data_IF_655411748886
#
_entry.id   IF_655411748886
#
_cell.length_a   1.000
_cell.length_b   1.000
_cell.length_c   1.000
_cell.angle_alpha   90.00
_cell.angle_beta   90.00
_cell.angle_gamma   90.00
#
_symmetry.space_group_name_H-M   'P 1'
#
loop_
_entity.id
_entity.type
_entity.pdbx_description
1 polymer ?
#
# COMPACT_ATOMS: atom_id res chain seq x y z
N UNK A 1 77.26 -14.17 -24.68
CA UNK A 1 76.60 -13.08 -25.45
C UNK A 1 75.23 -13.56 -26.25
N UNK A 2 74.49 -13.13 -25.15
CA UNK A 2 72.46 -13.65 -25.35
C UNK A 2 72.57 -12.11 -25.32
N UNK A 3 71.88 -11.90 -26.18
CA UNK A 3 70.95 -9.96 -26.40
C UNK A 3 69.59 -10.40 -25.86
N UNK A 4 69.67 -9.82 -24.91
CA UNK A 4 68.17 -9.51 -24.21
C UNK A 4 67.83 -8.56 -25.15
N UNK A 5 66.03 -8.53 -25.73
CA UNK A 5 65.27 -8.22 -26.70
C UNK A 5 64.73 -7.09 -25.54
N UNK A 6 64.58 -6.18 -25.56
CA UNK A 6 63.36 -5.21 -24.92
C UNK A 6 62.35 -5.18 -25.48
N UNK A 7 60.86 -5.22 -24.84
CA UNK A 7 59.42 -5.53 -25.19
C UNK A 7 59.23 -3.80 -25.58
N UNK A 8 58.48 -3.93 -26.19
CA UNK A 8 57.72 -2.01 -26.30
C UNK A 8 56.76 -1.99 -24.95
N UNK A 9 56.34 -0.27 -24.58
CA UNK A 9 56.09 -0.10 -23.46
C UNK A 9 54.03 0.08 -23.99
N UNK A 10 53.59 -0.50 -23.14
CA UNK A 10 52.21 -0.84 -22.85
C UNK A 10 51.53 0.86 -22.99
N UNK A 11 50.30 1.48 -23.40
CA UNK A 11 49.89 2.16 -23.85
C UNK A 11 49.34 2.79 -22.39
N UNK A 12 50.08 4.31 -22.37
CA UNK A 12 49.83 4.73 -21.05
C UNK A 12 48.25 5.11 -20.94
N UNK A 13 48.26 5.00 -19.63
CA UNK A 13 47.00 4.93 -18.97
C UNK A 13 46.61 6.71 -18.47
N UNK A 14 45.62 7.24 -19.40
CA UNK A 14 45.81 8.79 -19.33
C UNK A 14 44.05 8.73 -18.43
N UNK A 15 44.69 9.35 -16.88
CA UNK A 15 43.74 9.23 -15.85
C UNK A 15 42.73 10.45 -15.73
N UNK A 16 42.34 11.02 -17.32
CA UNK A 16 41.60 12.37 -17.02
C UNK A 16 40.18 11.76 -17.72
N UNK A 17 40.10 11.06 -17.95
CA UNK A 17 37.85 10.96 -18.28
C UNK A 17 37.64 9.86 -17.20
N UNK A 18 37.11 9.94 -16.07
CA UNK A 18 36.52 10.08 -14.75
C UNK A 18 35.16 10.15 -15.47
N UNK A 19 34.57 9.18 -16.17
CA UNK A 19 33.38 9.32 -16.11
C UNK A 19 32.22 9.21 -15.25
N UNK A 20 31.36 10.37 -15.01
CA UNK A 20 30.60 10.64 -13.86
C UNK A 20 29.99 9.32 -13.55
N UNK A 21 29.99 9.15 -12.24
CA UNK A 21 30.15 8.05 -11.17
C UNK A 21 28.32 7.75 -11.48
N UNK A 22 28.43 6.12 -12.04
CA UNK A 22 26.89 6.17 -12.72
C UNK A 22 25.99 5.97 -11.57
N UNK A 23 24.99 6.23 -11.56
CA UNK A 23 24.15 6.22 -9.91
C UNK A 23 23.69 5.27 -9.61
N UNK A 24 23.90 4.42 -8.37
CA UNK A 24 24.05 3.10 -8.00
C UNK A 24 22.11 2.75 -8.42
N UNK A 25 22.36 1.26 -9.12
CA UNK A 25 20.96 0.66 -9.19
C UNK A 25 20.26 0.69 -8.22
N UNK A 26 19.25 0.49 -8.23
CA UNK A 26 18.30 0.19 -6.80
C UNK A 26 18.08 -1.59 -6.85
N UNK A 27 18.64 -2.07 -5.48
CA UNK A 27 18.31 -3.34 -5.79
C UNK A 27 17.49 -3.66 -4.43
N UNK A 28 16.08 -5.14 -4.48
CA UNK A 28 15.66 -5.25 -3.80
C UNK A 28 16.16 -6.53 -2.93
N UNK A 29 15.67 -6.87 -2.15
CA UNK A 29 16.12 -7.59 -1.26
C UNK A 29 16.04 -8.62 -1.40
N UNK A 30 15.82 -8.93 -3.21
CA UNK A 30 16.16 -10.49 -3.21
C UNK A 30 17.26 -10.84 -4.49
N UNK A 31 17.63 -9.53 -4.48
CA UNK A 31 19.15 -9.17 -5.31
C UNK A 31 18.54 -9.22 -6.93
N UNK A 32 17.99 -8.36 -6.96
CA UNK A 32 17.25 -8.18 -8.41
C UNK A 32 17.36 -6.27 -8.62
N UNK A 33 17.84 -6.39 -9.76
CA UNK A 33 17.61 -4.82 -10.12
C UNK A 33 16.59 -4.03 -10.79
N UNK A 34 16.28 -2.95 -10.17
CA UNK A 34 15.38 -2.53 -11.12
C UNK A 34 15.80 -1.44 -12.31
N UNK A 35 15.42 -2.06 -13.97
CA UNK A 35 15.87 -1.57 -14.83
C UNK A 35 15.36 -0.02 -14.95
N UNK A 36 16.12 0.62 -15.68
CA UNK A 36 16.31 2.10 -15.79
C UNK A 36 15.34 2.33 -16.96
N UNK A 37 14.14 2.99 -16.80
CA UNK A 37 13.63 3.35 -18.33
C UNK A 37 14.67 4.01 -19.42
N UNK A 38 14.57 3.30 -20.49
CA UNK A 38 15.04 3.50 -21.94
C UNK A 38 14.93 4.81 -22.18
N UNK A 39 15.47 6.10 -22.95
CA UNK A 39 15.59 7.50 -23.12
C UNK A 39 14.17 7.62 -24.01
N UNK A 40 13.85 6.94 -24.92
CA UNK A 40 12.50 6.45 -25.34
C UNK A 40 11.42 6.41 -24.38
N UNK A 41 11.19 5.35 -23.62
CA UNK A 41 10.72 4.99 -22.78
C UNK A 41 10.61 6.37 -21.68
N UNK A 42 11.47 7.09 -21.43
CA UNK A 42 11.72 8.19 -20.15
C UNK A 42 10.92 9.42 -21.43
N UNK A 43 11.21 9.55 -22.55
CA UNK A 43 10.14 10.84 -23.24
C UNK A 43 8.63 9.96 -23.27
N UNK A 44 8.53 9.08 -23.17
CA UNK A 44 6.73 8.56 -23.39
C UNK A 44 6.34 9.02 -21.89
N UNK A 45 7.03 8.92 -20.96
CA UNK A 45 6.90 9.28 -19.68
C UNK A 45 6.16 10.67 -19.96
N UNK A 46 7.24 11.84 -19.84
CA UNK A 46 6.89 13.21 -19.87
C UNK A 46 6.18 13.50 -20.45
N UNK A 47 5.89 12.80 -22.05
CA UNK A 47 5.01 13.61 -22.71
C UNK A 47 3.52 12.94 -22.13
N UNK A 48 2.85 11.72 -21.50
CA UNK A 48 2.43 11.52 -21.46
C UNK A 48 1.78 12.07 -19.55
N UNK A 49 2.45 12.46 -18.86
CA UNK A 49 2.58 13.18 -17.62
C UNK A 49 1.28 14.18 -17.89
N UNK A 50 1.04 14.71 -18.29
CA UNK A 50 -0.33 15.94 -18.48
C UNK A 50 -1.37 15.14 -18.46
N UNK A 51 -1.65 14.68 -19.63
CA UNK A 51 -2.58 13.45 -20.19
C UNK A 51 -2.95 12.54 -18.68
N UNK A 52 -2.06 11.66 -18.56
CA UNK A 52 -2.14 10.74 -17.13
C UNK A 52 -2.52 11.56 -16.29
N UNK A 53 -2.42 12.73 -15.43
CA UNK A 53 -2.96 13.38 -14.08
C UNK A 53 -4.28 13.72 -14.51
N UNK A 54 -4.34 14.22 -15.95
CA UNK A 54 -6.26 14.55 -16.18
C UNK A 54 -6.97 12.75 -16.11
N UNK A 55 -6.53 12.03 -16.83
CA UNK A 55 -7.33 11.06 -16.40
C UNK A 55 -6.92 10.22 -15.30
N UNK A 56 -6.48 10.28 -14.42
CA UNK A 56 -6.15 9.91 -13.19
C UNK A 56 -7.28 10.75 -11.88
N UNK A 57 -7.52 11.75 -12.56
CA UNK A 57 -8.70 13.17 -11.95
C UNK A 57 -9.84 12.49 -12.07
N UNK A 58 -9.98 11.96 -13.34
CA UNK A 58 -11.03 11.82 -13.75
C UNK A 58 -11.96 10.53 -13.66
N UNK A 59 -10.87 9.12 -13.37
CA UNK A 59 -11.04 8.01 -13.01
C UNK A 59 -11.21 8.18 -11.08
N UNK A 60 -10.56 9.24 -10.65
CA UNK A 60 -11.11 9.04 -9.53
C UNK A 60 -12.14 9.59 -9.02
N UNK A 61 -12.18 10.37 -9.40
CA UNK A 61 -13.95 11.13 -9.66
C UNK A 61 -14.93 10.29 -9.73
N UNK A 62 -15.11 9.67 -10.73
CA UNK A 62 -15.94 8.56 -11.31
C UNK A 62 -15.64 7.37 -10.10
N UNK A 63 -14.60 7.02 -9.70
CA UNK A 63 -14.53 5.54 -8.50
C UNK A 63 -15.24 6.30 -7.55
N UNK A 64 -15.29 7.43 -7.25
CA UNK A 64 -15.71 8.19 -5.71
C UNK A 64 -17.47 8.47 -5.85
N UNK A 65 -18.00 8.93 -6.90
CA UNK A 65 -19.28 9.44 -7.37
C UNK A 65 -19.98 8.25 -7.93
N UNK A 66 -19.92 7.38 -8.52
CA UNK A 66 -20.26 6.37 -9.21
C UNK A 66 -20.55 5.38 -8.29
N UNK A 67 -21.52 4.47 -8.27
CA UNK A 67 -21.74 3.44 -7.60
C UNK A 67 -20.87 1.90 -8.21
N UNK A 68 -20.47 1.06 -7.32
CA UNK A 68 -19.50 0.63 -7.68
C UNK A 68 -19.92 -1.11 -8.54
N UNK A 69 -21.34 -0.73 -8.53
CA UNK A 69 -21.81 -2.06 -9.54
C UNK A 69 -21.34 -1.27 -11.00
N UNK A 70 -20.96 -0.13 -11.32
CA UNK A 70 -20.86 0.51 -12.90
C UNK A 70 -19.46 0.63 -13.20
N UNK A 71 -18.66 0.37 -12.21
CA UNK A 71 -16.95 0.25 -11.89
C UNK A 71 -16.29 -0.59 -13.12
N UNK A 72 -16.87 -1.87 -13.20
CA UNK A 72 -16.01 -2.81 -14.44
C UNK A 72 -16.66 -1.90 -15.61
N UNK A 73 -17.56 -1.35 -16.16
CA UNK A 73 -17.95 -0.91 -17.38
C UNK A 73 -17.10 0.21 -17.23
N UNK A 74 -16.84 1.40 -16.23
CA UNK A 74 -16.29 2.24 -16.67
C UNK A 74 -15.09 2.19 -16.56
N UNK A 75 -14.25 1.43 -15.92
CA UNK A 75 -12.74 0.90 -15.92
C UNK A 75 -12.58 0.39 -18.01
N UNK A 76 -13.51 0.01 -18.39
CA UNK A 76 -12.74 -0.49 -19.71
C UNK A 76 -13.39 0.86 -20.42
N UNK A 77 -14.05 1.58 -20.32
CA UNK A 77 -14.47 2.87 -21.33
C UNK A 77 -13.35 3.50 -21.25
N UNK A 78 -12.48 4.20 -20.18
CA UNK A 78 -11.33 4.72 -19.54
C UNK A 78 -10.17 4.48 -19.78
N UNK A 79 -10.66 3.15 -20.81
CA UNK A 79 -9.16 2.07 -20.87
C UNK A 79 -8.70 1.20 -19.92
N UNK A 80 -9.05 1.37 -18.73
CA UNK A 80 -8.51 -0.31 -18.25
C UNK A 80 -9.09 -1.34 -18.05
N UNK A 81 -9.13 -2.35 -17.39
CA UNK A 81 -9.21 -3.31 -17.66
C UNK A 81 -9.74 -4.35 -16.16
N UNK A 82 -10.75 -4.63 -16.07
CA UNK A 82 -10.81 -6.12 -14.95
C UNK A 82 -11.14 -7.23 -14.77
N UNK A 83 -10.28 -8.20 -15.12
CA UNK A 83 -10.14 -9.34 -15.18
C UNK A 83 -10.41 -10.39 -14.00
N UNK A 84 -11.87 -10.94 -13.77
CA UNK A 84 -12.50 -11.78 -12.81
C UNK A 84 -12.08 -13.14 -12.79
N UNK A 85 -12.02 -14.00 -12.08
CA UNK A 85 -11.76 -15.51 -12.29
C UNK A 85 -11.97 -16.01 -11.04
N UNK A 86 -12.60 -16.96 -10.83
CA UNK A 86 -13.39 -18.00 -9.92
C UNK A 86 -14.52 -17.65 -9.51
N UNK A 87 -15.33 -17.61 -8.51
CA UNK A 87 -16.71 -17.47 -8.04
C UNK A 87 -16.88 -16.83 -6.83
N UNK A 88 -17.18 -15.80 -6.63
CA UNK A 88 -16.78 -15.28 -4.99
C UNK A 88 -18.51 -16.15 -4.35
N UNK A 89 -17.84 -15.83 -3.22
CA UNK A 89 -18.96 -16.61 -2.66
C UNK A 89 -20.12 -15.44 -2.29
N UNK A 90 -21.55 -16.17 -1.80
CA UNK A 90 -22.66 -15.45 -1.97
C UNK A 90 -22.51 -14.42 -0.73
N UNK A 91 -23.15 -13.16 -0.53
CA UNK A 91 -23.29 -12.47 0.43
C UNK A 91 -23.71 -13.14 1.77
N UNK A 92 -23.43 -12.49 3.34
CA UNK A 92 -23.66 -12.95 3.98
C UNK A 92 -24.75 -12.91 4.55
N UNK A 93 -25.76 -13.53 4.91
CA UNK A 93 -27.22 -13.52 4.97
C UNK A 93 -27.42 -13.25 6.82
N UNK A 94 -28.42 -12.69 6.85
CA UNK A 94 -28.52 -12.54 9.05
C UNK A 94 -28.48 -13.17 9.73
N UNK A 95 -28.14 -15.10 9.45
CA UNK A 95 -28.07 -15.96 9.79
C UNK A 95 -26.87 -16.36 9.93
N UNK A 96 -25.75 -16.02 8.70
CA UNK A 96 -24.49 -16.36 8.77
C UNK A 96 -23.64 -15.17 9.04
N UNK A 97 -22.32 -15.62 10.02
CA UNK A 97 -21.35 -14.63 10.22
C UNK A 97 -20.95 -14.41 8.46
N UNK A 98 -20.31 -13.12 8.51
CA UNK A 98 -19.45 -12.93 7.32
C UNK A 98 -18.43 -13.27 7.08
N UNK A 99 -17.51 -13.60 5.35
CA UNK A 99 -16.96 -14.13 4.95
C UNK A 99 -15.28 -13.11 5.42
N UNK A 100 -14.15 -13.76 5.30
CA UNK A 100 -12.80 -13.11 5.63
C UNK A 100 -12.17 -13.12 4.70
N UNK A 101 -12.13 -12.29 3.42
CA UNK A 101 -11.15 -12.52 2.35
C UNK A 101 -9.61 -12.10 2.68
N UNK A 102 -9.07 -13.14 2.05
CA UNK A 102 -7.70 -12.15 2.39
C UNK A 102 -7.05 -12.20 1.41
N UNK A 103 -6.47 -11.32 1.07
CA UNK A 103 -6.14 -10.78 -0.44
C UNK A 103 -4.43 -10.22 -0.05
N UNK A 104 -4.08 -10.65 -1.39
CA UNK A 104 -2.49 -10.43 -1.90
C UNK A 104 -2.83 -8.33 -1.59
N UNK A 105 -1.70 -8.11 -1.64
CA UNK A 105 -1.35 -6.74 -1.58
C UNK A 105 -0.30 -6.19 -2.37
N UNK A 106 -0.98 -5.70 -3.42
CA UNK A 106 -0.31 -5.57 -4.34
C UNK A 106 -0.27 -3.83 -4.95
N UNK A 107 -1.43 -2.91 -4.21
CA UNK A 107 -1.27 -1.70 -4.12
C UNK A 107 -2.48 -1.46 -3.47
N UNK A 108 -2.73 0.21 -3.24
CA UNK A 108 -3.56 0.93 -2.34
C UNK A 108 -5.11 0.38 -2.47
N UNK A 109 -5.43 0.30 -3.21
CA UNK A 109 -7.03 0.07 -4.24
C UNK A 109 -6.94 -1.44 -4.13
N UNK A 110 -6.14 -2.34 -3.65
CA UNK A 110 -6.92 -3.95 -3.80
C UNK A 110 -8.29 -4.10 -2.92
N UNK A 111 -8.37 -3.74 -1.73
CA UNK A 111 -9.71 -3.93 -1.35
C UNK A 111 -11.03 -3.16 -1.79
N UNK A 112 -10.58 -2.25 -2.45
CA UNK A 112 -12.10 -0.99 -3.55
C UNK A 112 -12.21 -2.06 -4.76
N UNK A 113 -10.94 -2.31 -5.06
CA UNK A 113 -11.16 -3.21 -6.13
C UNK A 113 -12.07 -4.89 -6.24
N UNK A 114 -11.82 -5.54 -5.11
CA UNK A 114 -12.75 -6.08 -4.73
C UNK A 114 -13.93 -5.85 -4.35
N UNK A 115 -14.45 -4.93 -3.77
CA UNK A 115 -15.68 -4.33 -3.34
C UNK A 115 -16.39 -4.26 -4.55
N UNK A 116 -15.65 -3.61 -5.66
CA UNK A 116 -16.19 -3.26 -7.04
C UNK A 116 -16.55 -4.36 -7.92
N UNK A 117 -15.64 -6.00 -7.89
CA UNK A 117 -16.12 -6.95 -8.22
C UNK A 117 -16.97 -7.58 -7.46
N UNK A 118 -17.41 -7.39 -6.13
CA UNK A 118 -18.49 -8.01 -5.49
C UNK A 118 -19.72 -6.71 -5.63
N UNK A 119 -19.59 -5.91 -5.76
CA UNK A 119 -20.87 -5.21 -6.78
C UNK A 119 -21.23 -4.94 -5.10
N UNK A 120 -20.67 -4.94 -3.69
CA UNK A 120 -20.97 -4.60 -2.34
C UNK A 120 -19.86 -3.79 -1.97
N UNK A 121 -20.36 -3.14 -0.92
CA UNK A 121 -19.25 -2.74 0.39
C UNK A 121 -18.50 -3.37 1.38
N UNK A 122 -17.43 -4.04 0.88
CA UNK A 122 -16.65 -4.33 2.12
C UNK A 122 -15.67 -3.71 2.86
N UNK A 123 -15.71 -3.83 3.98
CA UNK A 123 -14.74 -2.94 5.19
C UNK A 123 -13.67 -3.67 4.95
N UNK A 124 -12.44 -2.50 4.93
CA UNK A 124 -10.87 -2.81 4.93
C UNK A 124 -10.46 -2.61 6.23
N UNK A 125 -9.54 -3.92 6.24
CA UNK A 125 -8.67 -3.87 7.95
C UNK A 125 -7.56 -3.01 6.85
N UNK A 126 -7.29 -1.88 8.05
CA UNK A 126 -6.12 -1.18 7.88
C UNK A 126 -5.45 -0.80 8.86
N UNK A 127 -3.97 -0.71 9.25
CA UNK A 127 -3.23 -0.38 9.89
C UNK A 127 -2.89 0.72 10.76
N UNK A 128 -2.08 1.84 9.40
CA UNK A 128 -1.69 2.90 8.96
C UNK A 128 -2.40 3.86 7.77
N UNK A 129 -3.44 4.27 7.70
CA UNK A 129 -4.22 4.34 6.39
C UNK A 129 -3.82 5.77 6.90
N UNK A 130 -4.11 6.97 6.47
CA UNK A 130 -4.00 8.59 6.83
C UNK A 130 -5.68 8.88 6.86
N UNK A 131 -5.73 9.94 7.89
CA UNK A 131 -7.04 10.48 7.66
C UNK A 131 -7.57 10.66 6.43
N UNK A 132 -6.94 11.73 5.48
CA UNK A 132 -7.19 12.24 4.37
C UNK A 132 -7.67 10.88 3.17
N UNK A 133 -6.66 9.40 3.40
CA UNK A 133 -6.66 8.90 2.65
C UNK A 133 -8.30 7.73 3.12
N UNK A 134 -8.40 8.15 4.28
CA UNK A 134 -9.74 7.33 4.99
C UNK A 134 -10.72 7.81 4.48
N UNK A 135 -10.83 9.17 4.45
CA UNK A 135 -12.12 10.04 3.93
C UNK A 135 -12.51 9.97 2.31
N UNK A 136 -11.40 9.79 1.63
CA UNK A 136 -11.18 9.67 0.52
C UNK A 136 -11.25 8.41 -0.17
N UNK A 137 -11.19 7.36 0.79
CA UNK A 137 -12.01 5.79 0.73
C UNK A 137 -13.19 5.28 0.11
N UNK A 138 -13.84 5.08 -0.90
CA UNK A 138 -14.73 4.85 -1.18
C UNK A 138 -15.60 3.42 -0.41
N UNK A 139 -15.22 3.04 -0.01
CA UNK A 139 -15.28 1.58 0.95
C UNK A 139 -14.86 1.88 2.48
N UNK A 140 -15.70 1.62 3.38
CA UNK A 140 -15.56 1.52 4.78
C UNK A 140 -13.93 0.90 5.42
N UNK A 141 -13.45 1.56 6.22
CA UNK A 141 -12.12 1.19 6.61
C UNK A 141 -12.19 0.80 8.18
N UNK A 142 -11.76 -0.44 8.48
CA UNK A 142 -11.65 -0.74 10.22
C UNK A 142 -10.09 -0.55 10.36
N UNK A 143 -9.87 0.50 11.43
CA UNK A 143 -8.73 0.99 12.05
C UNK A 143 -8.26 -0.10 12.95
N UNK A 144 -7.06 -0.86 12.59
CA UNK A 144 -6.68 -1.57 14.21
C UNK A 144 -5.46 -0.54 14.69
N UNK A 145 -5.22 -1.05 16.10
CA UNK A 145 -4.59 -0.28 16.79
C UNK A 145 -3.21 -1.03 17.32
N UNK A 146 -2.94 -2.31 16.96
CA UNK A 146 -1.67 -3.06 16.83
C UNK A 146 -1.41 -3.54 18.30
N UNK A 147 -2.80 -3.59 19.28
CA UNK A 147 -2.76 -4.48 20.35
C UNK A 147 -3.93 -6.06 19.58
N UNK A 148 -3.11 -6.79 19.89
CA UNK A 148 -3.92 -7.82 19.20
C UNK A 148 -5.02 -8.07 19.87
N UNK A 149 -5.48 -8.30 20.83
CA UNK A 149 -6.71 -8.47 21.86
C UNK A 149 -7.84 -7.59 21.40
N UNK A 150 -7.38 -6.08 21.45
CA UNK A 150 -8.35 -5.16 20.80
C UNK A 150 -9.03 -5.26 19.54
N UNK A 151 -7.88 -5.58 18.69
CA UNK A 151 -7.77 -6.08 17.09
C UNK A 151 -8.73 -7.04 16.74
N UNK A 152 -8.13 -8.40 17.47
CA UNK A 152 -9.29 -9.50 17.72
C UNK A 152 -10.59 -9.31 17.77
N UNK A 153 -10.84 -8.63 18.95
CA UNK A 153 -12.54 -8.34 19.56
C UNK A 153 -13.15 -7.39 18.33
N UNK A 154 -12.39 -6.68 17.80
CA UNK A 154 -12.69 -5.54 16.66
C UNK A 154 -12.93 -6.23 15.34
N UNK A 155 -12.05 -7.35 14.67
CA UNK A 155 -12.33 -7.93 13.61
C UNK A 155 -13.51 -8.70 13.72
N UNK A 156 -13.56 -9.53 15.07
CA UNK A 156 -14.54 -10.50 14.99
C UNK A 156 -15.80 -9.99 15.42
N UNK A 157 -16.12 -8.51 15.47
CA UNK A 157 -17.71 -7.90 15.84
C UNK A 157 -18.01 -7.09 14.37
N UNK A 158 -16.95 -6.76 13.21
CA UNK A 158 -17.50 -6.42 12.06
C UNK A 158 -17.79 -8.57 11.62
N UNK A 159 -17.11 -8.97 11.43
CA UNK A 159 -17.38 -10.09 10.64
C UNK A 159 -18.95 -10.66 11.20
N UNK A 160 -19.04 -10.62 12.25
CA UNK A 160 -20.61 -10.54 12.95
C UNK A 160 -21.67 -9.78 12.20
N UNK A 161 -21.30 -8.64 11.62
CA UNK A 161 -21.85 -7.88 10.65
C UNK A 161 -22.34 -8.06 9.64
N UNK A 162 -20.94 -8.55 8.51
CA UNK A 162 -21.06 -9.34 7.58
C UNK A 162 -19.33 -8.92 6.98
N UNK A 163 -19.14 -9.24 5.73
CA UNK A 163 -17.73 -9.46 5.20
C UNK A 163 -16.74 -8.76 5.74
N UNK A 164 -15.39 -9.20 5.38
CA UNK A 164 -14.98 -8.34 5.61
C UNK A 164 -13.31 -8.63 4.95
N UNK A 165 -12.18 -7.60 4.93
CA UNK A 165 -10.97 -8.02 3.45
C UNK A 165 -9.93 -7.93 5.11
N UNK A 166 -9.09 -8.15 4.42
CA UNK A 166 -7.68 -8.06 4.99
C UNK A 166 -6.49 -8.36 3.97
N UNK A 167 -5.37 -7.49 4.12
CA UNK A 167 -4.36 -7.87 3.30
C UNK A 167 -3.23 -7.86 4.48
N UNK A 168 -3.08 -9.43 4.51
CA UNK A 168 -2.17 -9.77 5.93
C UNK A 168 -0.33 -9.52 5.52
N UNK A 169 0.02 -9.05 4.42
CA UNK A 169 1.31 -9.03 4.61
C UNK A 169 1.42 -7.62 5.08
N UNK A 170 0.45 -6.74 5.48
CA UNK A 170 0.68 -5.57 6.06
C UNK A 170 1.54 -4.04 5.12
N UNK A 171 1.87 -4.68 3.79
CA UNK A 171 2.77 -3.52 3.32
C UNK A 171 1.97 -3.75 1.43
N UNK A 172 1.92 -3.45 0.62
CA UNK A 172 1.95 -3.00 -0.59
C UNK A 172 3.07 -3.84 -1.36
N UNK A 173 3.34 -4.96 -2.10
CA UNK A 173 4.74 -5.39 -2.44
C UNK A 173 4.11 -5.82 -3.84
N UNK A 174 4.92 -5.04 -4.75
CA UNK A 174 4.53 -5.15 -6.72
C UNK A 174 5.61 -6.37 -6.99
N UNK A 175 6.75 -6.95 -6.47
CA UNK A 175 7.59 -7.92 -6.32
C UNK A 175 7.02 -9.59 -6.93
N UNK A 176 7.22 -10.34 -7.89
CA UNK A 176 6.74 -11.88 -8.04
C UNK A 176 6.73 -12.66 -6.84
N UNK A 177 6.66 -12.07 -5.56
CA UNK A 177 6.88 -12.80 -4.41
C UNK A 177 5.98 -12.17 -3.63
N UNK A 178 5.14 -12.84 -2.44
CA UNK A 178 4.60 -12.58 -1.24
C UNK A 178 5.39 -12.22 -0.08
N UNK A 179 5.39 -11.48 0.69
CA UNK A 179 6.04 -11.20 2.09
C UNK A 179 4.94 -11.88 2.92
N UNK A 180 5.81 -12.49 4.07
CA UNK A 180 5.54 -13.26 5.25
C UNK A 180 3.38 -12.19 5.46
N UNK A 181 3.16 -13.63 5.33
CA UNK A 181 1.53 -13.00 6.40
C UNK A 181 1.75 -12.89 8.02
N UNK A 182 0.61 -12.37 8.39
CA UNK A 182 0.11 -11.68 9.93
C UNK A 182 -0.43 -13.13 10.29
N UNK A 183 -0.62 -13.83 11.33
CA UNK A 183 -0.94 -15.11 11.74
C UNK A 183 -2.73 -14.64 12.05
N UNK A 184 -2.67 -13.16 12.55
CA UNK A 184 -3.81 -12.91 13.40
C UNK A 184 -5.05 -13.20 12.62
N UNK A 185 -5.34 -12.94 11.15
CA UNK A 185 -6.17 -13.00 10.61
C UNK A 185 -6.78 -14.61 11.04
N UNK A 186 -6.13 -15.64 10.97
CA UNK A 186 -6.10 -17.15 10.94
C UNK A 186 -7.01 -17.65 12.34
N UNK A 187 -6.62 -16.51 13.32
CA UNK A 187 -7.53 -17.49 14.49
C UNK A 187 -8.91 -16.62 14.74
N UNK A 188 -9.62 -15.87 14.11
CA UNK A 188 -10.88 -14.86 14.01
C UNK A 188 -11.89 -15.57 13.63
N UNK A 189 -11.84 -16.33 12.56
CA UNK A 189 -13.00 -17.26 11.64
C UNK A 189 -12.39 -18.76 10.87
N UNK A 190 -12.93 -19.73 10.18
CA UNK A 190 -12.68 -20.62 9.88
C UNK A 190 -13.71 -20.09 8.56
N UNK A 191 -14.29 -18.90 8.16
CA UNK A 191 -15.13 -18.75 7.40
C UNK A 191 -13.70 -18.08 6.17
N UNK A 192 -12.43 -18.45 5.72
CA UNK A 192 -11.53 -17.41 5.24
C UNK A 192 -11.62 -18.04 3.53
N UNK A 193 -11.73 -17.17 2.62
CA UNK A 193 -11.95 -16.79 1.25
C UNK A 193 -10.29 -16.25 0.63
N UNK A 194 -9.83 -17.11 0.45
CA UNK A 194 -8.25 -16.27 -0.61
C UNK A 194 -8.63 -16.37 -2.06
N UNK A 195 -7.75 -14.81 -1.98
CA UNK A 195 -8.19 -13.98 -2.90
C UNK A 195 -6.99 -13.10 -3.67
N UNK A 196 -6.67 -14.09 -4.85
CA UNK A 196 -5.21 -13.58 -5.40
C UNK A 196 -5.38 -12.07 -5.59
N UNK A 197 -4.78 -11.34 -5.43
CA UNK A 197 -4.85 -9.62 -6.65
C UNK A 197 -3.55 -9.32 -7.68
N UNK A 198 -3.88 -9.01 -8.41
CA UNK A 198 -2.52 -8.68 -9.08
C UNK A 198 -3.18 -7.23 -9.70
N UNK A 199 -2.14 -6.26 -10.19
CA UNK A 199 -2.41 -5.29 -10.51
C UNK A 199 -1.00 -5.01 -11.54
N UNK A 200 -1.69 -4.94 -13.40
CA UNK A 200 -0.74 -4.75 -14.34
C UNK A 200 -0.81 -2.80 -14.74
N UNK A 201 0.69 -2.84 -14.64
CA UNK A 201 0.97 -0.81 -14.98
C UNK A 201 1.82 -1.48 -15.94
N UNK A 202 1.93 -0.06 -17.29
CA UNK A 202 2.56 0.07 -17.90
C UNK A 202 4.22 1.04 -17.84
N UNK A 203 3.58 3.02 -17.23
CA UNK A 203 4.77 3.37 -17.54
C UNK A 203 4.42 3.97 -16.03
N UNK A 204 3.58 3.86 -14.92
CA UNK A 204 4.08 4.33 -13.77
C UNK A 204 3.72 2.92 -12.62
N UNK A 205 4.60 2.84 -11.87
CA UNK A 205 4.19 2.00 -10.67
C UNK A 205 2.72 2.48 -9.52
N UNK A 206 1.99 1.17 -9.31
CA UNK A 206 0.98 1.22 -8.81
C UNK A 206 1.08 1.44 -6.88
N UNK A 207 2.57 1.18 -6.64
CA UNK A 207 2.91 1.53 -5.30
C UNK A 207 4.25 1.95 -4.91
N UNK A 208 4.35 2.27 -3.52
CA UNK A 208 6.18 3.28 -3.75
C UNK A 208 6.31 2.64 -2.17
N UNK A 209 7.67 2.61 -2.02
CA UNK A 209 8.24 2.55 -1.07
C UNK A 209 8.95 3.63 -0.06
N UNK A 210 8.72 4.60 -0.73
CA UNK A 210 9.42 6.21 -0.71
C UNK A 210 8.45 7.25 -0.72
N UNK A 211 8.53 8.00 -0.46
CA UNK A 211 7.70 9.10 -0.62
C UNK A 211 5.98 8.94 -0.18
N UNK A 212 5.24 9.71 -0.36
CA UNK A 212 3.93 9.55 0.03
C UNK A 212 2.83 8.23 -0.46
N UNK A 213 2.42 7.63 -0.14
CA UNK A 213 1.83 6.77 -0.21
C UNK A 213 0.28 6.68 -0.87
N UNK A 214 0.33 7.88 -0.22
CA UNK A 214 -0.95 8.01 -0.78
C UNK A 214 -1.43 8.99 -1.99
N UNK A 215 -0.37 9.13 -2.83
CA UNK A 215 -0.10 9.38 -4.19
C UNK A 215 -0.33 7.81 -4.74
N UNK A 216 -0.05 6.76 -4.51
CA UNK A 216 0.16 5.40 -5.16
C UNK A 216 -1.45 5.17 -6.01
N UNK A 217 -2.51 5.47 -5.61
CA UNK A 217 -3.53 5.53 -6.24
C UNK A 217 -3.55 6.48 -7.48
N UNK A 218 -3.11 7.62 -7.64
CA UNK A 218 -2.59 8.37 -8.80
C UNK A 218 -2.17 8.07 -9.19
N UNK A 219 -0.98 7.56 -9.15
CA UNK A 219 0.09 6.87 -10.20
C UNK A 219 -0.35 5.67 -11.12
N UNK A 220 -1.46 4.89 -10.14
CA UNK A 220 -1.82 3.64 -11.00
C UNK A 220 -3.30 4.57 -11.78
N UNK A 221 -4.04 5.13 -11.57
CA UNK A 221 -4.59 5.92 -12.49
C UNK A 221 -4.49 6.62 -13.44
N UNK A 222 -3.24 6.90 -13.65
CA UNK A 222 -2.00 7.44 -14.81
C UNK A 222 -1.52 7.02 -16.07
N UNK A 223 -1.27 5.63 -15.96
CA UNK A 223 -1.19 4.68 -16.68
C UNK A 223 -2.25 4.83 -17.59
N UNK A 224 -1.83 4.83 -18.89
CA UNK A 224 -2.94 4.24 -20.24
C UNK A 224 -3.69 3.37 -20.20
N UNK A 225 -3.22 2.25 -19.63
CA UNK A 225 -3.96 1.05 -19.59
C UNK A 225 -3.81 -0.11 -18.23
N UNK A 226 -4.46 0.46 -17.09
CA UNK A 226 -4.03 -0.13 -16.11
C UNK A 226 -5.35 -1.38 -16.01
N UNK A 227 -4.75 -2.72 -15.46
CA UNK A 227 -5.42 -3.90 -15.54
C UNK A 227 -5.32 -4.39 -13.92
N UNK A 228 -6.49 -4.62 -13.58
CA UNK A 228 -6.56 -5.50 -12.27
C UNK A 228 -7.11 -6.88 -12.49
N UNK A 229 -6.41 -7.77 -12.08
CA UNK A 229 -6.85 -9.25 -11.97
C UNK A 229 -7.31 -9.80 -10.58
N UNK A 230 -8.02 -10.13 -10.27
CA UNK A 230 -8.89 -10.93 -9.36
C UNK A 230 -9.30 -12.38 -9.22
N UNK A 231 -8.49 -13.28 -8.57
CA UNK A 231 -9.29 -14.51 -8.54
C UNK A 231 -9.36 -15.07 -7.55
N UNK A 232 -10.67 -15.12 -7.16
CA UNK A 232 -11.70 -15.64 -6.12
C UNK A 232 -10.90 -17.41 -6.33
N UNK A 233 -10.25 -17.73 -5.03
CA UNK A 233 -10.10 -18.93 -4.19
C UNK A 233 -11.40 -19.62 -3.95
N UNK A 234 -11.62 -21.15 -3.80
CA UNK A 234 -12.38 -21.18 -2.81
C UNK A 234 -12.09 -21.34 -1.22
N UNK A 235 -13.05 -21.31 -0.34
CA UNK A 235 -13.27 -20.74 0.60
C UNK A 235 -12.25 -22.28 1.12
N UNK A 236 -11.50 -21.76 2.46
CA UNK A 236 -10.46 -23.04 3.16
C UNK A 236 -11.62 -24.20 3.85
N UNK A 237 -11.38 -25.31 3.56
CA UNK A 237 -12.22 -26.39 4.14
C UNK A 237 -12.13 -26.24 5.80
N UNK A 238 -12.93 -26.86 6.76
CA UNK A 238 -12.82 -26.66 7.98
C UNK A 238 -11.41 -27.06 8.41
N UNK A 239 -11.41 -28.01 7.89
CA UNK A 239 -9.97 -29.27 8.05
C UNK A 239 -9.00 -28.60 8.38
N UNK A 240 -8.42 -27.07 7.56
CA UNK A 240 -7.49 -26.32 6.95
C UNK A 240 -7.48 -25.49 7.88
N UNK A 241 -8.78 -24.42 8.96
CA UNK A 241 -8.36 -23.83 9.38
C UNK A 241 -8.46 -24.28 11.10
N UNK A 242 -8.10 -23.32 12.13
CA UNK A 242 -8.22 -23.08 13.44
C UNK A 242 -9.07 -23.93 14.10
N UNK A 243 -10.00 -24.66 13.70
CA UNK A 243 -11.33 -24.90 14.28
C UNK A 243 -10.50 -26.40 14.33
N UNK A 244 -9.99 -27.00 13.35
CA UNK A 244 -9.21 -28.49 13.08
C UNK A 244 -8.07 -28.57 13.99
N UNK A 245 -7.93 -27.78 14.92
CA UNK A 245 -6.28 -27.42 15.55
C UNK A 245 -5.25 -27.14 15.62
N UNK A 246 -5.30 -26.66 13.93
CA UNK A 246 -3.96 -25.81 13.21
C UNK A 246 -3.63 -24.20 14.03
N UNK A 247 -2.51 -24.40 14.32
CA UNK A 247 -1.51 -23.18 14.46
C UNK A 247 -2.28 -22.03 13.50
N UNK A 248 -2.76 -20.58 13.90
CA UNK A 248 -2.55 -19.74 13.51
C UNK A 248 -1.51 -19.67 12.05
N UNK A 249 -0.62 -19.70 12.70
CA UNK A 249 1.00 -19.83 12.17
C UNK A 249 0.87 -20.73 10.60
N UNK A 250 0.09 -21.77 10.80
CA UNK A 250 0.35 -23.02 10.15
C UNK A 250 -0.90 -22.24 8.84
N UNK A 251 -2.16 -22.27 9.12
CA UNK A 251 -3.02 -21.42 8.59
C UNK A 251 -2.93 -20.15 7.29
N UNK A 252 -1.81 -19.01 8.37
CA UNK A 252 -1.49 -18.10 7.47
C UNK A 252 -0.37 -18.68 6.18
N UNK A 253 0.50 -19.59 6.67
CA UNK A 253 1.52 -19.98 5.96
C UNK A 253 1.01 -21.09 4.43
N UNK A 254 -0.45 -21.41 4.96
CA UNK A 254 -0.81 -22.09 3.89
C UNK A 254 -1.67 -21.27 2.86
N UNK A 255 -2.74 -20.13 3.50
CA UNK A 255 -2.80 -19.49 2.23
C UNK A 255 -2.44 -18.84 1.50
N UNK A 256 -1.10 -18.15 2.54
CA UNK A 256 0.28 -17.63 1.33
C UNK A 256 0.41 -18.83 0.25
N UNK A 257 0.54 -20.04 0.57
CA UNK A 257 1.05 -20.81 -0.33
C UNK A 257 0.00 -21.19 -1.56
N UNK A 258 -0.89 -20.89 -1.19
CA UNK A 258 -2.00 -21.06 -2.35
C UNK A 258 -2.30 -19.83 -2.80
N UNK A 259 -2.13 -18.64 -2.70
CA UNK A 259 -2.19 -17.75 -3.01
C UNK A 259 -0.75 -17.37 -3.84
N UNK A 260 -0.15 -17.63 -3.38
CA UNK A 260 1.69 -17.91 -4.43
C UNK A 260 1.71 -19.04 -5.14
N UNK A 261 0.58 -19.85 -5.77
CA UNK A 261 0.43 -20.60 -6.33
C UNK A 261 -0.28 -19.91 -7.44
N UNK A 262 -1.54 -19.46 -7.21
CA UNK A 262 -2.46 -18.77 -7.93
C UNK A 262 -1.79 -17.89 -8.61
N UNK A 263 -0.79 -16.83 -8.38
CA UNK A 263 -0.33 -15.62 -9.12
C UNK A 263 1.07 -16.14 -9.92
N UNK A 264 1.51 -17.39 -9.38
CA UNK A 264 2.63 -17.90 -9.85
C UNK A 264 3.81 -17.31 -9.34
N UNK A 265 3.65 -17.01 -7.81
CA UNK A 265 4.90 -16.41 -7.13
C UNK A 265 5.83 -17.22 -6.31
N UNK A 266 6.71 -16.63 -5.74
CA UNK A 266 7.29 -17.00 -4.44
C UNK A 266 6.50 -16.88 -3.06
N UNK A 267 6.58 -17.47 -2.32
CA UNK A 267 6.54 -17.35 -0.83
C UNK A 267 7.72 -17.08 0.29
N UNK A 268 7.72 -15.42 0.66
CA UNK A 268 9.29 -15.68 1.23
C UNK A 268 8.60 -15.25 2.88
N UNK A 269 9.95 -15.46 4.11
CA UNK A 269 9.76 -14.98 5.09
C UNK A 269 9.72 -13.42 5.51
N UNK A 270 10.14 -12.66 4.26
CA UNK A 270 10.62 -11.37 5.05
C UNK A 270 9.25 -10.37 5.08
N UNK A 271 9.53 -9.80 5.95
CA UNK A 271 8.38 -9.00 6.74
C UNK A 271 8.56 -7.19 6.10
N UNK A 272 7.26 -6.71 6.39
CA UNK A 272 7.28 -5.43 6.20
C UNK A 272 8.36 -4.41 6.50
N UNK A 273 9.03 -4.72 7.72
CA UNK A 273 10.27 -3.80 8.58
C UNK A 273 11.63 -4.41 7.58
N UNK A 274 12.24 -5.58 6.79
CA UNK A 274 12.96 -5.99 5.76
C UNK A 274 12.75 -4.87 4.54
N UNK A 275 11.55 -5.19 3.75
CA UNK A 275 11.23 -4.66 2.66
C UNK A 275 11.68 -2.53 2.54
N UNK A 276 11.21 -2.43 3.81
CA UNK A 276 11.21 -0.82 3.91
C UNK A 276 12.91 -0.28 4.49
N UNK A 277 13.62 -1.37 5.37
CA UNK A 277 14.91 -1.62 5.73
C UNK A 277 15.53 -1.31 4.51
N UNK A 278 16.16 -2.19 3.44
CA UNK A 278 16.06 -2.23 2.06
C UNK A 278 16.10 -1.39 1.37
N UNK A 279 14.47 -0.80 1.16
CA UNK A 279 14.48 0.92 0.06
C UNK A 279 13.85 1.75 0.30
N UNK A 280 13.80 1.81 1.66
CA UNK A 280 13.46 3.23 2.63
C UNK A 280 14.33 3.59 3.56
N UNK A 281 15.41 2.52 4.25
CA UNK A 281 16.05 2.62 5.28
C UNK A 281 15.18 3.44 6.55
N UNK A 282 14.08 2.56 6.56
CA UNK A 282 13.37 2.84 8.06
C UNK A 282 12.38 1.77 7.90
N UNK A 283 11.64 1.31 9.06
CA UNK A 283 10.90 0.40 9.62
C UNK A 283 9.42 0.05 8.84
N UNK A 284 9.09 1.36 8.08
CA UNK A 284 7.90 1.25 7.79
C UNK A 284 6.68 1.92 8.36
N UNK A 285 7.30 2.30 9.83
CA UNK A 285 6.22 2.91 10.54
C UNK A 285 6.09 4.43 10.33
N UNK A 286 4.85 4.33 10.27
CA UNK A 286 4.31 6.20 10.36
C UNK A 286 3.89 6.36 11.48
N UNK A 287 4.98 7.10 12.25
CA UNK A 287 4.58 8.21 13.46
C UNK A 287 3.05 8.81 13.54
N UNK A 288 2.45 8.39 14.37
CA UNK A 288 0.93 9.22 14.15
C UNK A 288 1.55 10.91 13.93
N UNK A 289 1.35 12.07 13.44
CA UNK A 289 1.25 13.55 13.35
C UNK A 289 0.59 13.76 14.49
N UNK A 290 1.58 14.50 15.45
CA UNK A 290 1.31 14.92 16.59
C UNK A 290 0.01 16.15 16.24
N UNK A 291 -1.44 15.47 17.04
CA UNK A 291 -2.33 16.67 17.02
C UNK A 291 -1.57 17.80 17.62
N UNK A 292 -1.05 18.95 16.54
CA UNK A 292 -1.06 20.27 17.59
C UNK A 292 -2.06 20.81 18.46
N UNK A 293 -1.85 20.66 19.61
CA UNK A 293 -2.86 21.14 20.80
C UNK A 293 -3.30 22.64 19.79
N UNK A 294 -4.32 22.55 19.67
CA UNK A 294 -4.85 23.53 19.45
C UNK A 294 -4.81 25.00 20.20
N UNK A 295 -3.52 26.01 20.09
CA UNK A 295 -3.57 27.17 20.75
C UNK A 295 -5.31 27.80 21.50
N UNK A 296 -6.08 27.56 22.67
CA UNK A 296 -6.83 28.01 22.74
C UNK A 296 -7.08 29.15 23.01
N UNK A 297 -7.54 29.92 21.93
CA UNK A 297 -7.60 31.59 21.53
C UNK A 297 -9.30 31.38 21.75
N UNK A 298 -8.96 32.06 23.20
CA UNK A 298 -10.39 32.76 23.28
C UNK A 298 -10.71 34.15 22.53
N UNK A 299 -11.68 34.35 21.32
CA UNK A 299 -12.16 35.11 20.69
C UNK A 299 -12.93 35.92 22.08
N UNK A 300 -12.00 37.06 22.19
CA UNK A 300 -12.48 38.12 23.05
C UNK A 300 -12.06 39.38 22.21
N UNK A 301 -13.17 40.33 21.51
CA UNK A 301 -13.45 41.75 21.30
C UNK A 301 -12.77 42.35 20.85
N UNK A 302 -12.91 43.04 19.39
CA UNK A 302 -12.34 44.75 19.29
C UNK A 302 -13.12 45.45 20.09
N UNK A 303 -12.13 46.45 20.78
CA UNK A 303 -12.12 47.24 21.95
C UNK A 303 -11.18 48.39 21.09
N UNK A 304 -11.61 49.42 20.70
CA UNK A 304 -10.86 50.55 19.95
C UNK A 304 -9.52 51.52 21.07
N UNK A 305 -8.69 51.77 20.44
CA UNK A 305 -7.85 53.24 20.49
C UNK A 305 -7.95 53.57 21.98
N UNK A 306 -6.70 53.97 22.82
CA UNK A 306 -6.58 55.83 22.84
C UNK A 306 -4.99 55.51 23.50
N UNK A 307 -4.02 56.13 23.22
CA UNK A 307 -3.24 57.27 23.60
C UNK A 307 -2.90 57.35 25.08
N UNK A 308 -1.57 57.18 25.06
CA UNK A 308 -0.49 58.02 25.64
C UNK A 308 -0.18 57.93 27.28
N UNK A 309 1.25 58.18 27.85
CA UNK A 309 1.59 58.47 29.19
C UNK A 309 3.05 57.25 29.55
N UNK A 310 4.00 58.49 29.38
CA UNK A 310 5.42 57.97 30.46
C UNK A 310 5.18 58.37 31.37
N UNK A 311 6.44 56.65 31.99
CA UNK A 311 6.59 57.29 33.57
C UNK A 311 7.54 56.60 34.09
N UNK A 312 8.65 56.56 34.24
CA UNK A 312 9.71 56.09 34.88
C UNK A 312 9.67 55.36 36.62
N UNK A 313 10.23 54.03 36.61
CA UNK A 313 10.86 54.12 37.91
C UNK A 313 11.10 52.83 38.18
N UNK A 314 12.39 51.89 38.56
CA UNK A 314 12.43 50.95 39.37
C UNK A 314 13.38 51.22 40.81
N UNK A 315 13.57 50.66 41.64
CA UNK A 315 13.34 49.42 41.73
C UNK A 315 13.10 49.38 42.94
N UNK A 316 13.08 47.41 44.07
CA UNK A 316 13.58 46.91 45.08
C UNK A 316 13.26 45.76 45.31
N UNK A 317 13.93 44.64 45.49
CA UNK A 317 13.40 43.50 46.16
C UNK A 317 13.87 44.09 47.83
N UNK A 318 13.79 43.32 48.78
CA UNK A 318 13.82 41.55 49.08
C UNK A 318 12.67 40.83 50.17
N UNK A 319 12.25 39.98 50.23
CA UNK A 319 12.88 39.27 51.23
C UNK A 319 11.40 38.95 52.26
N UNK A 320 10.36 37.77 52.04
CA UNK A 320 10.78 36.87 53.19
C UNK A 320 10.07 35.14 52.56
#
# INVERSE_FOLDING_TARGET
MQEQQHAPFGPEFNPSEEKPPRPKPVIFHDGRLVPRPTPLTALLIVLWIPLGVVAAIVRMLVGVVVPLRFHPHLARAFGGDLIVRGRPPPPATGTTSGVLFVCTHRSLLDPVVLSTVLGRNVPAVTYSISRLSEILSPIPTVRLSRDRKVDADRIKAELARGDLVVCPEGTTCREPFLLRFSALFAELTDRIVPVAMNCRVGLFHATTARGWKALDPIFFFMNPRPIYEVTFLEQLPPEETCAAGKSPHEVANHVQRILAAALGYECTSLTRKDKYGVLAGNDGTVKPFPLASAPGGGWRGLGLLHRRGLGRGMPHSPST
#
